data_IF_771637892385
#
_entry.id   IF_771637892385
#
_cell.length_a   1.000
_cell.length_b   1.000
_cell.length_c   1.000
_cell.angle_alpha   90.00
_cell.angle_beta   90.00
_cell.angle_gamma   90.00
#
_symmetry.space_group_name_H-M   'P 1'
#
loop_
_entity.id
_entity.type
_entity.pdbx_description
1 polymer ?
#
# COMPACT_ATOMS: atom_id res chain seq x y z
N UNK A 1 1.12 10.34 -17.84
CA UNK A 1 -0.39 9.66 -17.88
C UNK A 1 -1.55 9.94 -16.77
N UNK A 2 -0.65 10.54 -15.48
CA UNK A 2 -1.96 10.79 -14.14
C UNK A 2 -2.44 12.36 -14.94
N UNK A 3 -1.81 12.95 -16.32
CA UNK A 3 -2.70 13.87 -16.74
C UNK A 3 -4.10 14.31 -17.22
N UNK A 4 -4.65 12.96 -17.31
CA UNK A 4 -6.51 12.94 -17.28
C UNK A 4 -6.78 13.27 -16.16
N UNK A 5 -7.79 13.47 -16.32
CA UNK A 5 -8.71 13.30 -15.52
C UNK A 5 -9.37 12.41 -14.64
N UNK A 6 -8.89 11.27 -14.98
CA UNK A 6 -9.55 9.94 -14.63
C UNK A 6 -8.41 8.83 -15.16
N UNK A 7 -7.73 7.89 -14.32
CA UNK A 7 -6.84 6.56 -14.28
C UNK A 7 -7.70 5.44 -14.10
N UNK A 8 -6.98 4.55 -14.90
CA UNK A 8 -7.38 2.97 -14.85
C UNK A 8 -6.60 2.27 -14.46
N UNK A 9 -6.31 1.50 -13.15
CA UNK A 9 -5.57 0.53 -12.93
C UNK A 9 -6.06 -1.13 -13.05
N UNK A 10 -5.19 -1.82 -13.72
CA UNK A 10 -5.91 -2.77 -13.70
C UNK A 10 -4.84 -3.81 -12.53
N UNK A 11 -6.47 -4.20 -11.69
CA UNK A 11 -6.25 -5.39 -10.89
C UNK A 11 -5.70 -6.62 -10.83
N UNK A 12 -5.45 -7.48 -9.61
CA UNK A 12 -5.25 -9.22 -9.57
C UNK A 12 -5.11 -9.27 -8.13
N UNK A 13 -4.54 -10.59 -8.25
CA UNK A 13 -4.59 -11.03 -6.74
C UNK A 13 -5.33 -11.58 -6.26
N UNK A 14 -6.81 -11.44 -5.87
CA UNK A 14 -7.93 -12.11 -5.52
C UNK A 14 -8.99 -11.64 -6.46
N UNK A 15 -10.08 -12.80 -6.53
CA UNK A 15 -11.46 -12.70 -7.19
C UNK A 15 -12.30 -11.99 -6.74
N UNK A 16 -13.08 -11.54 -7.57
CA UNK A 16 -14.07 -10.58 -7.28
C UNK A 16 -15.65 -11.44 -8.04
N UNK A 17 -16.66 -11.03 -7.37
CA UNK A 17 -18.42 -11.29 -6.87
C UNK A 17 -19.21 -10.15 -6.93
N UNK A 18 -18.48 -9.25 -7.83
CA UNK A 18 -19.88 -7.87 -8.24
C UNK A 18 -19.24 -7.83 -9.73
N UNK A 19 -20.08 -6.79 -10.37
CA UNK A 19 -19.68 -6.35 -11.56
C UNK A 19 -18.75 -4.71 -11.44
N UNK A 20 -20.14 -4.02 -10.61
CA UNK A 20 -19.58 -2.81 -10.65
C UNK A 20 -19.76 -2.15 -8.87
N UNK A 21 -19.01 -1.31 -8.45
CA UNK A 21 -19.33 -0.87 -7.68
C UNK A 21 -18.79 0.35 -7.07
N UNK A 22 -19.86 1.35 -6.88
CA UNK A 22 -19.67 2.91 -6.89
C UNK A 22 -18.81 2.95 -5.42
N UNK A 23 -17.87 3.76 -5.33
CA UNK A 23 -17.28 4.11 -3.74
C UNK A 23 -17.01 5.53 -3.58
N UNK A 24 -16.86 6.09 -2.27
CA UNK A 24 -16.92 7.59 -2.16
C UNK A 24 -15.76 7.81 -3.04
N UNK A 25 -15.74 9.61 -3.31
CA UNK A 25 -14.31 10.14 -3.72
C UNK A 25 -13.98 9.69 -5.36
N UNK A 26 -14.54 9.09 -5.90
CA UNK A 26 -14.89 9.03 -7.46
C UNK A 26 -14.13 7.96 -7.62
N UNK A 27 -14.60 6.66 -6.84
CA UNK A 27 -13.66 6.01 -7.18
C UNK A 27 -14.71 4.55 -7.71
N UNK A 28 -14.43 3.77 -8.70
CA UNK A 28 -15.35 2.84 -9.09
C UNK A 28 -14.37 1.50 -9.23
N UNK A 29 -15.02 0.50 -8.63
CA UNK A 29 -14.34 -1.36 -8.83
C UNK A 29 -15.51 -1.76 -10.06
N UNK A 30 -14.60 -2.35 -10.80
CA UNK A 30 -15.55 -2.93 -11.68
C UNK A 30 -15.05 -4.19 -11.99
N UNK A 31 -15.55 -5.46 -12.74
CA UNK A 31 -15.18 -6.66 -13.29
C UNK A 31 -14.18 -6.07 -14.71
N UNK A 32 -13.24 -6.69 -15.01
CA UNK A 32 -12.58 -5.87 -16.60
C UNK A 32 -12.02 -7.44 -16.55
N UNK A 33 -11.17 -7.47 -17.96
CA UNK A 33 -10.35 -8.75 -17.94
C UNK A 33 -9.38 -8.00 -19.10
N UNK A 34 -8.06 -8.05 -19.20
CA UNK A 34 -7.36 -7.76 -19.73
C UNK A 34 -5.93 -8.84 -20.03
N UNK A 35 -5.57 -9.17 -20.65
CA UNK A 35 -4.14 -10.13 -21.07
C UNK A 35 -3.36 -9.75 -21.28
N UNK A 36 -2.13 -9.28 -19.76
CA UNK A 36 -1.25 -8.08 -21.07
C UNK A 36 -0.18 -9.05 -21.09
N UNK A 37 -0.03 -9.70 -22.45
CA UNK A 37 1.32 -9.96 -22.84
C UNK A 37 2.55 -8.97 -23.50
N UNK A 38 3.72 -9.27 -22.64
CA UNK A 38 4.94 -8.95 -22.39
C UNK A 38 5.93 -9.78 -23.40
N UNK A 39 6.14 -9.54 -24.70
CA UNK A 39 6.98 -10.39 -25.35
C UNK A 39 8.20 -9.45 -25.46
N UNK A 40 9.48 -9.92 -25.08
CA UNK A 40 10.31 -9.10 -24.82
C UNK A 40 10.84 -8.77 -26.40
N UNK A 41 10.79 -7.47 -26.85
CA UNK A 41 11.39 -7.62 -28.45
C UNK A 41 12.42 -6.78 -27.79
N UNK A 42 13.13 -7.46 -29.33
CA UNK A 42 14.91 -7.02 -28.92
C UNK A 42 15.07 -6.36 -30.64
N UNK A 43 15.52 -5.17 -30.86
CA UNK A 43 16.54 -4.85 -31.75
C UNK A 43 17.77 -5.28 -31.73
N UNK A 44 18.52 -5.73 -32.55
CA UNK A 44 19.57 -5.88 -32.80
C UNK A 44 20.62 -5.10 -33.41
N UNK A 45 19.95 -3.82 -33.87
CA UNK A 45 20.11 -2.60 -34.92
C UNK A 45 20.68 -1.20 -34.21
N UNK A 46 21.52 -0.69 -34.04
CA UNK A 46 21.68 0.63 -33.18
C UNK A 46 20.61 2.21 -34.34
N UNK A 47 19.60 2.86 -33.17
CA UNK A 47 18.93 3.46 -34.27
C UNK A 47 19.71 4.61 -34.60
N UNK A 48 18.79 5.30 -35.78
CA UNK A 48 19.70 6.10 -36.87
C UNK A 48 18.60 7.50 -36.34
N UNK A 49 19.04 8.71 -36.77
CA UNK A 49 18.21 9.63 -36.88
C UNK A 49 16.52 10.04 -36.97
N UNK A 50 16.76 8.87 -37.72
CA UNK A 50 14.80 8.68 -38.09
C UNK A 50 14.13 7.55 -37.95
N UNK A 51 15.22 6.42 -37.07
CA UNK A 51 14.25 5.08 -36.87
C UNK A 51 15.24 4.71 -35.61
N UNK A 52 13.84 4.70 -34.04
CA UNK A 52 14.17 4.75 -32.46
C UNK A 52 14.28 2.91 -32.51
N UNK A 53 13.76 2.21 -33.35
CA UNK A 53 14.47 0.67 -33.75
C UNK A 53 14.32 0.20 -34.74
N UNK A 54 15.53 -0.34 -34.96
CA UNK A 54 15.42 -0.57 -36.75
C UNK A 54 15.35 -2.00 -36.71
N UNK A 55 14.65 -2.72 -37.65
CA UNK A 55 14.55 -4.45 -37.80
C UNK A 55 16.04 -4.80 -38.21
N UNK A 56 16.13 -6.20 -37.49
CA UNK A 56 15.42 -7.42 -37.55
C UNK A 56 14.96 -7.35 -35.55
N UNK A 57 13.53 -7.83 -35.48
CA UNK A 57 13.19 -7.37 -34.46
C UNK A 57 12.61 -9.01 -34.31
N UNK A 58 13.03 -9.58 -33.08
CA UNK A 58 12.79 -11.11 -32.43
C UNK A 58 11.98 -10.65 -31.14
N UNK A 59 10.55 -11.93 -31.41
CA UNK A 59 10.17 -12.13 -29.96
C UNK A 59 10.61 -13.36 -29.51
N UNK A 60 11.33 -13.10 -28.01
CA UNK A 60 12.08 -13.68 -26.96
C UNK A 60 10.74 -14.64 -25.69
N UNK A 61 11.31 -15.63 -25.75
CA UNK A 61 10.34 -16.21 -24.47
C UNK A 61 10.90 -15.66 -23.25
N UNK A 62 10.62 -15.14 -22.67
CA UNK A 62 10.11 -14.93 -21.05
C UNK A 62 9.38 -14.85 -19.89
N UNK A 63 9.19 -15.12 -19.30
CA UNK A 63 7.86 -15.22 -18.32
C UNK A 63 7.52 -14.08 -17.29
N UNK A 64 6.63 -13.33 -17.81
CA UNK A 64 6.06 -11.70 -17.60
C UNK A 64 4.46 -11.53 -17.89
N UNK A 65 3.74 -12.58 -18.31
CA UNK A 65 2.21 -12.76 -18.48
C UNK A 65 1.62 -11.92 -17.28
N UNK A 66 0.92 -10.88 -16.99
CA UNK A 66 0.14 -10.38 -16.49
C UNK A 66 -1.05 -10.72 -16.84
N UNK A 67 -2.45 -10.89 -16.06
CA UNK A 67 -3.99 -10.80 -15.89
C UNK A 67 -4.24 -9.70 -15.29
N UNK A 68 -5.47 -8.95 -15.79
CA UNK A 68 -6.01 -8.30 -14.87
C UNK A 68 -7.34 -9.03 -15.03
N UNK A 69 -7.55 -8.55 -13.82
CA UNK A 69 -9.05 -9.31 -13.42
C UNK A 69 -10.14 -8.61 -12.84
N UNK A 70 -9.90 -7.59 -12.30
CA UNK A 70 -10.68 -6.37 -12.43
C UNK A 70 -10.32 -5.31 -12.74
N UNK A 71 -10.83 -3.92 -13.20
CA UNK A 71 -10.35 -2.45 -12.32
C UNK A 71 -10.73 -1.44 -11.47
N UNK A 72 -9.97 -0.66 -11.45
CA UNK A 72 -10.62 0.28 -10.42
C UNK A 72 -10.12 2.03 -11.44
N UNK A 73 -10.85 2.13 -11.50
CA UNK A 73 -11.49 3.57 -12.11
C UNK A 73 -11.24 4.59 -10.63
N UNK A 74 -10.08 5.48 -10.74
CA UNK A 74 -9.97 6.82 -9.99
C UNK A 74 -10.66 7.81 -10.87
N UNK A 75 -11.20 9.11 -10.22
CA UNK A 75 -11.53 10.47 -10.58
C UNK A 75 -10.79 11.59 -9.58
N UNK A 76 -9.52 11.60 -10.74
CA UNK A 76 -8.60 12.78 -10.31
C UNK A 76 -8.90 13.80 -10.07
N UNK A 77 -10.48 14.23 -10.58
CA UNK A 77 -10.51 16.01 -9.73
C UNK A 77 -11.09 15.65 -8.46
N UNK A 78 -11.14 14.49 -7.76
CA UNK A 78 -11.67 14.19 -6.19
C UNK A 78 -10.75 14.61 -5.19
N UNK A 79 -9.50 14.45 -5.96
CA UNK A 79 -8.16 14.33 -4.82
C UNK A 79 -7.89 15.60 -4.58
N UNK A 80 -7.77 15.50 -2.90
CA UNK A 80 -7.58 17.08 -1.94
C UNK A 80 -6.43 17.67 -2.95
N UNK A 81 -7.03 19.24 -2.39
CA UNK A 81 -6.07 20.46 -2.35
C UNK A 81 -4.82 20.38 -2.15
N UNK A 82 -3.78 20.35 -3.20
CA UNK A 82 -2.41 20.18 -2.81
C UNK A 82 -1.91 18.80 -3.03
N UNK A 83 -2.50 17.88 -3.35
CA UNK A 83 -1.82 16.56 -3.65
C UNK A 83 -1.45 16.32 -4.91
N UNK A 84 -0.84 15.37 -4.67
CA UNK A 84 -0.60 15.15 -6.30
C UNK A 84 -1.03 13.93 -6.60
N UNK A 85 -0.87 13.55 -7.97
CA UNK A 85 -2.10 12.46 -8.50
C UNK A 85 -1.36 10.98 -8.09
N UNK A 86 -0.21 10.98 -8.03
CA UNK A 86 0.39 9.40 -8.12
C UNK A 86 0.39 9.06 -6.37
N UNK A 87 0.47 9.89 -5.79
CA UNK A 87 -0.01 10.07 -4.39
C UNK A 87 -1.43 9.34 -3.73
N UNK A 88 -2.38 10.49 -4.11
CA UNK A 88 -3.79 10.75 -4.52
C UNK A 88 -4.23 8.76 -4.69
N UNK A 89 -3.91 8.37 -5.68
CA UNK A 89 -4.07 6.91 -6.52
C UNK A 89 -3.16 6.34 -5.04
N UNK A 90 -2.08 5.97 -5.13
CA UNK A 90 -1.56 5.35 -3.99
C UNK A 90 -2.19 4.74 -2.63
N UNK A 91 -2.55 6.20 -2.34
CA UNK A 91 -3.10 6.03 -1.20
C UNK A 91 -4.86 5.19 -1.05
N UNK A 92 -5.20 5.37 -2.37
CA UNK A 92 -6.35 4.32 -2.72
C UNK A 92 -6.15 3.16 -2.30
N UNK A 93 -5.49 2.80 -3.10
CA UNK A 93 -4.78 1.43 -3.37
C UNK A 93 -4.25 0.73 -2.22
N UNK A 94 -3.54 1.64 -1.37
CA UNK A 94 -2.92 1.11 0.24
C UNK A 94 -3.93 0.98 1.13
N UNK A 95 -5.26 1.76 0.87
CA UNK A 95 -6.17 1.83 1.88
C UNK A 95 -7.41 0.42 1.47
N UNK A 96 -7.57 0.06 0.27
CA UNK A 96 -7.92 -1.44 -0.75
C UNK A 96 -7.24 -2.71 -0.21
N UNK A 97 -5.74 -2.50 -0.07
CA UNK A 97 -5.30 -3.39 0.63
C UNK A 97 -4.97 -3.24 2.08
N UNK A 98 -5.14 -2.39 2.82
CA UNK A 98 -5.74 -2.57 4.26
C UNK A 98 -6.60 -3.12 4.58
N UNK A 99 -7.48 -2.51 3.94
CA UNK A 99 -9.34 -3.06 4.18
C UNK A 99 -9.99 -4.01 3.74
N UNK A 100 -9.55 -4.61 2.65
CA UNK A 100 -10.04 -5.42 1.66
C UNK A 100 -9.05 -6.98 1.62
N UNK A 101 -7.51 -6.63 1.18
CA UNK A 101 -6.64 -7.60 1.19
C UNK A 101 -5.25 -7.56 1.07
N UNK A 102 -4.29 -7.68 1.50
CA UNK A 102 -2.50 -7.60 1.14
C UNK A 102 -2.57 -8.05 -0.04
N UNK A 103 -3.48 -9.20 -0.25
CA UNK A 103 -2.82 -10.05 -1.76
C UNK A 103 -2.83 -9.15 -3.01
N UNK A 104 -4.18 -7.57 -3.10
CA UNK A 104 -4.19 -7.19 -4.09
C UNK A 104 -2.68 -6.38 -4.57
N UNK A 105 -2.91 -6.62 -5.97
CA UNK A 105 -2.07 -5.80 -7.02
C UNK A 105 -2.19 -5.61 -7.82
N UNK A 106 -1.58 -4.34 -8.42
CA UNK A 106 -2.20 -3.31 -9.50
C UNK A 106 -0.54 -2.68 -10.07
N UNK A 107 -0.72 -3.86 -11.10
CA UNK A 107 0.10 -4.04 -11.78
C UNK A 107 -0.08 -3.43 -13.11
N UNK A 108 -0.62 -2.82 -13.49
CA UNK A 108 -0.75 -2.03 -14.96
C UNK A 108 -1.81 -0.63 -14.52
N UNK A 109 -1.42 0.38 -15.05
CA UNK A 109 -1.63 1.70 -14.85
C UNK A 109 -2.71 2.12 -16.64
N UNK A 110 -3.59 2.60 -16.89
CA UNK A 110 -4.16 2.85 -18.24
C UNK A 110 -4.87 4.31 -18.35
N UNK A 111 -4.81 4.74 -19.48
CA UNK A 111 -5.60 6.34 -19.93
C UNK A 111 -7.02 5.68 -20.38
N UNK A 112 -7.47 4.83 -20.12
CA UNK A 112 -8.73 4.57 -20.84
C UNK A 112 -9.15 2.80 -20.08
N UNK A 113 -11.04 2.74 -19.78
CA UNK A 113 -10.93 1.55 -18.81
C UNK A 113 -10.48 0.09 -19.79
N UNK A 114 -9.88 -0.79 -19.31
CA UNK A 114 -9.58 -2.14 -19.72
C UNK A 114 -11.40 -2.80 -19.52
N UNK A 115 -12.23 -2.13 -18.99
CA UNK A 115 -13.86 -2.71 -19.35
C UNK A 115 -13.82 -2.61 -20.71
N UNK A 116 -13.69 -1.21 -20.92
CA UNK A 116 -14.00 -0.49 -22.36
C UNK A 116 -13.93 -1.10 -23.59
N UNK A 117 -14.37 -2.35 -24.62
CA UNK A 117 -13.08 -2.67 -25.75
C UNK A 117 -13.17 -1.73 -26.90
N UNK A 118 -14.58 -1.13 -26.43
CA UNK A 118 -14.46 0.24 -27.65
C UNK A 118 -13.43 1.74 -27.28
N UNK A 119 -13.78 1.98 -26.05
CA UNK A 119 -12.36 3.05 -26.23
C UNK A 119 -10.92 2.41 -26.25
N UNK A 120 -10.56 0.89 -26.09
CA UNK A 120 -9.18 0.41 -26.24
C UNK A 120 -9.27 0.22 -27.89
N UNK A 121 -10.16 0.09 -28.67
CA UNK A 121 -10.27 -0.09 -30.01
C UNK A 121 -9.81 1.88 -30.73
N UNK A 122 -10.91 2.56 -30.26
CA UNK A 122 -11.09 3.85 -31.04
C UNK A 122 -9.77 4.83 -30.86
N UNK A 123 -9.21 4.56 -29.21
CA UNK A 123 -8.30 5.34 -28.97
C UNK A 123 -6.81 4.52 -28.94
N UNK A 124 -5.71 5.52 -28.87
CA UNK A 124 -4.40 5.02 -28.84
C UNK A 124 -4.24 4.78 -27.05
N UNK A 125 -4.03 3.74 -26.25
CA UNK A 125 -4.20 4.20 -25.09
C UNK A 125 -2.85 3.76 -24.35
N UNK A 126 -2.24 5.00 -23.72
CA UNK A 126 -1.44 4.54 -23.03
C UNK A 126 -1.25 3.93 -21.88
N UNK A 127 -0.67 3.13 -21.77
CA UNK A 127 -0.36 2.53 -20.71
C UNK A 127 0.99 1.53 -19.79
N UNK A 128 1.23 1.56 -18.83
CA UNK A 128 2.41 1.02 -18.04
C UNK A 128 2.50 0.08 -17.12
N UNK A 129 3.16 -0.51 -16.97
CA UNK A 129 3.52 -1.15 -15.27
C UNK A 129 3.79 -0.35 -14.49
N UNK A 130 3.37 -0.79 -13.36
CA UNK A 130 3.21 0.31 -12.14
C UNK A 130 3.99 -0.61 -11.25
N UNK A 131 3.25 -1.21 -10.72
CA UNK A 131 3.79 -2.14 -9.30
C UNK A 131 4.48 -3.39 -10.04
N UNK A 132 5.45 -2.93 -9.66
CA UNK A 132 6.79 -4.52 -10.45
C UNK A 132 7.49 -4.77 -9.49
N UNK A 133 7.56 -6.41 -9.38
CA UNK A 133 8.99 -6.95 -8.17
C UNK A 133 8.34 -6.86 -6.74
N UNK A 134 6.79 -7.22 -6.49
CA UNK A 134 6.73 -7.57 -5.38
C UNK A 134 7.37 -8.91 -4.75
N UNK A 135 8.02 -8.74 -3.19
CA UNK A 135 8.73 -9.45 -2.54
C UNK A 135 8.04 -10.02 -1.49
N UNK A 136 7.22 -9.50 -0.37
CA UNK A 136 6.66 -9.66 0.17
C UNK A 136 5.44 -9.91 0.00
N UNK A 137 5.01 -11.34 0.20
CA UNK A 137 3.10 -11.61 -0.21
C UNK A 137 2.54 -12.22 0.91
N UNK A 138 2.24 -11.31 1.62
CA UNK A 138 1.29 -11.58 2.25
C UNK A 138 -0.06 -12.30 2.10
N UNK A 139 -0.23 -13.39 2.46
CA UNK A 139 -1.94 -13.97 2.50
C UNK A 139 -2.99 -13.03 3.33
N UNK A 140 -4.38 -12.82 2.75
CA UNK A 140 -5.46 -12.07 3.47
C UNK A 140 -5.96 -13.14 3.84
N UNK A 141 -7.15 -12.53 4.57
CA UNK A 141 -7.77 -13.15 4.83
C UNK A 141 -9.10 -13.99 3.99
N UNK A 142 -9.26 -12.84 3.05
CA UNK A 142 -9.88 -12.80 1.87
C UNK A 142 -9.57 -13.08 0.65
N UNK A 143 -9.67 -14.49 0.34
CA UNK A 143 -9.12 -15.22 -1.24
C UNK A 143 -10.57 -14.36 -2.42
N UNK A 144 -11.71 -14.06 -1.66
CA UNK A 144 -12.37 -13.51 -2.90
C UNK A 144 -13.26 -12.73 -2.17
N UNK A 145 -13.62 -11.26 -3.15
CA UNK A 145 -14.08 -9.68 -2.70
C UNK A 145 -15.55 -10.08 -3.51
N UNK A 146 -16.64 -9.68 -2.37
CA UNK A 146 -18.10 -9.53 -2.69
C UNK A 146 -18.30 -8.18 -2.81
N UNK A 147 -19.30 -7.46 -2.70
CA UNK A 147 -19.84 -6.18 -2.17
C UNK A 147 -19.77 -6.14 -0.95
N UNK A 148 -20.46 -7.33 0.08
CA UNK A 148 -20.32 -7.21 1.87
C UNK A 148 -18.82 -7.20 2.27
N UNK A 149 -17.83 -7.36 1.12
CA UNK A 149 -16.46 -6.78 1.60
C UNK A 149 -15.81 -5.60 1.49
N UNK A 150 -16.77 -4.87 0.30
CA UNK A 150 -16.37 -3.71 -0.29
C UNK A 150 -17.21 -2.51 1.13
N UNK A 151 -18.26 -3.02 1.80
CA UNK A 151 -18.96 -2.14 2.31
C UNK A 151 -18.10 -1.58 3.80
N UNK A 152 -17.17 -2.18 4.19
CA UNK A 152 -16.39 -1.11 5.34
C UNK A 152 -15.62 -0.44 4.64
N UNK A 153 -14.96 -0.51 2.93
CA UNK A 153 -14.41 0.49 2.20
C UNK A 153 -15.55 1.73 2.11
N UNK A 154 -16.33 1.32 1.50
CA UNK A 154 -17.36 2.17 0.80
C UNK A 154 -18.38 3.04 1.82
N UNK A 155 -17.95 2.81 3.69
CA UNK A 155 -18.24 3.28 4.53
C UNK A 155 -17.14 4.54 4.90
N UNK A 156 -15.83 3.58 4.79
CA UNK A 156 -14.89 4.26 5.82
C UNK A 156 -13.58 5.12 4.88
N UNK A 157 -13.90 5.03 3.53
CA UNK A 157 -12.95 5.12 2.36
C UNK A 157 -12.81 6.62 2.58
N UNK A 158 -13.84 7.74 2.56
CA UNK A 158 -13.46 9.51 2.69
C UNK A 158 -13.15 9.62 3.76
N UNK A 159 -13.72 9.05 4.90
CA UNK A 159 -13.12 9.45 6.03
C UNK A 159 -11.51 8.90 6.58
N UNK A 160 -11.28 7.76 6.05
CA UNK A 160 -10.06 7.36 6.29
C UNK A 160 -8.93 8.85 5.53
N UNK A 161 -8.92 8.77 4.03
CA UNK A 161 -8.59 9.62 3.09
C UNK A 161 -8.43 10.83 4.13
N UNK A 162 -9.55 11.64 4.21
CA UNK A 162 -9.08 12.70 4.71
C UNK A 162 -8.65 12.74 5.95
N UNK A 163 -8.39 11.81 6.75
CA UNK A 163 -7.81 11.53 8.46
C UNK A 163 -6.18 11.47 7.48
N UNK A 164 -5.79 10.77 6.46
CA UNK A 164 -4.66 10.80 5.97
C UNK A 164 -3.77 11.74 5.85
N UNK A 165 -4.80 12.53 5.03
CA UNK A 165 -4.31 13.64 4.35
C UNK A 165 -3.67 15.19 5.23
N UNK A 166 -4.65 14.76 6.17
CA UNK A 166 -4.44 15.84 7.73
C UNK A 166 -3.60 15.85 8.46
N UNK A 167 -2.86 13.97 8.36
CA UNK A 167 -1.24 13.68 9.43
C UNK A 167 -0.44 13.09 8.78
N UNK A 168 0.45 13.40 8.90
CA UNK A 168 1.67 13.36 8.11
C UNK A 168 2.30 12.24 8.99
N UNK A 169 1.88 11.73 9.61
CA UNK A 169 2.47 10.46 10.31
C UNK A 169 1.49 9.31 9.89
N UNK A 170 0.17 9.72 9.90
CA UNK A 170 -0.50 8.35 9.56
C UNK A 170 -0.33 7.99 8.02
N UNK A 171 0.21 9.07 7.34
CA UNK A 171 0.02 8.84 6.05
C UNK A 171 1.27 8.01 5.53
N UNK A 172 2.91 8.71 6.12
CA UNK A 172 3.48 8.06 6.61
C UNK A 172 3.61 6.45 6.93
N UNK A 173 2.85 5.98 7.72
CA UNK A 173 2.52 4.68 8.59
C UNK A 173 1.64 4.07 7.42
N UNK A 174 0.65 4.56 6.86
CA UNK A 174 0.23 4.13 5.68
C UNK A 174 0.89 3.33 4.36
N UNK A 175 1.85 5.03 3.83
CA UNK A 175 2.46 4.46 2.90
C UNK A 175 3.77 3.45 3.01
N UNK A 176 4.28 3.27 4.36
CA UNK A 176 5.01 2.08 5.05
C UNK A 176 4.74 0.66 4.44
N UNK A 177 2.90 0.77 5.33
CA UNK A 177 2.86 -0.61 4.85
C UNK A 177 2.04 -1.39 3.53
N UNK A 178 2.47 -0.25 2.89
CA UNK A 178 2.43 -1.01 1.58
C UNK A 178 3.18 -1.05 0.51
N UNK A 179 4.35 0.21 0.80
CA UNK A 179 5.63 0.26 0.13
C UNK A 179 6.75 -1.14 0.58
N UNK A 180 6.16 -1.24 2.00
CA UNK A 180 7.05 -2.85 2.78
C UNK A 180 7.11 -4.28 1.18
N UNK A 181 5.84 -4.42 1.24
CA UNK A 181 5.88 -5.16 0.23
C UNK A 181 6.95 -5.16 -1.61
N UNK A 182 7.33 -3.83 -1.67
CA UNK A 182 7.94 -4.02 -2.79
C UNK A 182 9.41 -4.08 -2.39
N UNK A 183 10.16 -3.58 -0.98
CA UNK A 183 11.02 -3.66 -0.69
C UNK A 183 12.17 -5.25 -0.61
N UNK A 184 12.93 -4.92 -1.59
CA UNK A 184 13.93 -6.14 -1.57
C UNK A 184 14.77 -6.70 -0.31
N UNK A 185 15.03 -5.50 0.75
CA UNK A 185 15.71 -6.04 1.93
C UNK A 185 14.73 -6.14 3.16
N UNK A 186 15.29 -7.21 4.25
CA UNK A 186 14.20 -7.07 4.83
C UNK A 186 15.25 -6.54 6.26
N UNK A 187 16.05 -5.87 6.32
CA UNK A 187 16.69 -4.86 7.21
C UNK A 187 16.00 -3.48 6.50
N UNK A 188 16.24 -3.21 6.10
CA UNK A 188 15.45 -1.85 5.43
C UNK A 188 13.77 -1.82 5.61
N UNK A 189 13.14 -2.60 5.09
CA UNK A 189 11.42 -2.97 5.39
C UNK A 189 11.45 -3.08 6.67
N UNK A 190 12.53 -3.34 7.85
CA UNK A 190 12.14 -3.39 9.13
C UNK A 190 12.14 -1.71 9.45
N UNK A 191 13.49 -1.06 8.45
CA UNK A 191 13.73 0.24 9.29
C UNK A 191 12.07 1.51 8.97
N UNK A 192 12.20 0.52 7.38
CA UNK A 192 10.74 1.46 7.05
C UNK A 192 9.46 1.55 7.96
N UNK A 193 9.12 0.77 8.68
CA UNK A 193 8.08 0.15 9.61
C UNK A 193 8.48 0.80 10.77
N UNK A 194 9.58 0.81 11.29
CA UNK A 194 9.46 1.67 12.50
C UNK A 194 10.02 2.96 12.27
N UNK A 195 10.40 3.15 10.87
CA UNK A 195 10.40 4.74 10.83
C UNK A 195 9.18 5.21 10.79
N UNK A 196 7.64 4.79 10.26
CA UNK A 196 6.32 4.70 10.63
C UNK A 196 6.17 4.86 12.37
N UNK A 197 6.68 3.71 13.12
CA UNK A 197 6.06 3.84 14.18
C UNK A 197 6.47 4.97 15.18
N UNK A 198 7.57 4.98 15.04
CA UNK A 198 8.22 6.29 15.37
C UNK A 198 8.17 7.81 15.46
N UNK A 199 7.42 8.20 14.03
CA UNK A 199 6.54 9.27 13.56
C UNK A 199 5.56 9.51 14.48
N UNK A 200 4.98 8.30 14.63
CA UNK A 200 3.37 7.93 15.21
C UNK A 200 3.73 8.36 17.03
N UNK A 201 4.49 7.53 17.45
CA UNK A 201 4.53 7.68 18.83
C UNK A 201 5.53 8.35 19.70
N UNK A 202 6.97 8.74 19.00
CA UNK A 202 7.94 9.45 19.68
C UNK A 202 8.41 10.54 18.53
N UNK A 203 8.30 11.57 18.69
CA UNK A 203 9.64 12.94 18.44
C UNK A 203 10.21 13.03 19.34
N UNK A 204 11.02 12.52 20.59
CA UNK A 204 11.44 12.65 21.30
C UNK A 204 13.14 11.51 21.17
N UNK A 205 14.16 11.81 20.96
CA UNK A 205 15.39 11.09 20.73
C UNK A 205 16.11 10.61 21.86
N UNK A 206 15.33 10.97 23.16
CA UNK A 206 16.02 10.10 24.38
C UNK A 206 15.20 9.18 24.98
N UNK A 207 15.96 8.03 25.30
CA UNK A 207 15.67 6.69 25.85
C UNK A 207 14.53 6.40 24.54
N UNK A 208 14.94 6.25 23.19
CA UNK A 208 13.92 6.25 22.49
C UNK A 208 13.34 4.84 22.59
N UNK A 209 14.05 3.52 22.84
CA UNK A 209 13.24 2.12 22.66
C UNK A 209 12.31 1.77 23.84
N UNK A 210 13.08 2.54 25.04
CA UNK A 210 11.29 2.55 26.32
C UNK A 210 10.32 3.17 26.25
N UNK A 211 10.32 4.32 25.54
CA UNK A 211 9.33 5.62 25.00
C UNK A 211 8.34 4.78 24.02
N UNK A 212 8.97 4.70 22.99
CA UNK A 212 8.25 3.63 21.48
C UNK A 212 7.60 2.39 21.81
N UNK A 213 8.49 1.49 23.20
CA UNK A 213 8.18 0.84 23.22
C UNK A 213 6.64 0.86 24.25
N UNK A 214 6.55 1.43 25.56
CA UNK A 214 5.90 2.01 26.38
C UNK A 214 4.21 2.23 25.95
N UNK A 215 4.87 3.45 24.63
CA UNK A 215 3.46 4.58 24.33
C UNK A 215 2.74 3.44 23.47
N UNK A 216 3.48 2.73 22.46
CA UNK A 216 3.08 1.69 21.62
C UNK A 216 1.72 0.54 22.52
N UNK A 217 2.39 0.41 23.11
CA UNK A 217 1.60 -0.84 24.31
C UNK A 217 0.38 -0.44 25.10
N UNK A 218 0.45 1.11 25.88
CA UNK A 218 -0.36 1.55 26.20
C UNK A 218 -1.69 1.98 25.07
N UNK A 219 -1.03 2.69 23.87
CA UNK A 219 -2.21 2.85 23.18
C UNK A 219 -2.49 1.92 22.59
N UNK A 220 -2.63 0.54 21.97
CA UNK A 220 -3.23 -0.26 21.77
C UNK A 220 -3.67 -1.35 22.94
N UNK A 221 -3.17 -1.12 23.96
CA UNK A 221 -4.18 -1.88 25.18
C UNK A 221 -4.00 -0.79 26.75
N UNK A 222 -5.19 -0.18 26.33
CA UNK A 222 -5.11 1.01 27.00
C UNK A 222 -5.40 0.60 28.59
N UNK A 223 -6.13 -0.56 28.72
CA UNK A 223 -6.80 -1.03 29.94
C UNK A 223 -5.48 -1.44 31.26
N UNK A 224 -3.91 -1.52 30.33
CA UNK A 224 -2.99 -1.46 31.06
C UNK A 224 -2.94 -3.11 31.88
N UNK A 225 -2.29 -3.21 32.54
CA UNK A 225 -2.08 -4.62 33.37
C UNK A 225 -1.26 -5.31 32.57
N UNK A 226 -0.94 -7.08 32.40
CA UNK A 226 -0.18 -7.66 32.49
C UNK A 226 -0.23 -7.80 30.92
N UNK A 227 -1.27 -7.74 29.96
CA UNK A 227 -1.57 -7.41 28.43
C UNK A 227 -0.38 -6.45 28.07
N UNK A 228 -0.54 -4.96 28.54
CA UNK A 228 0.18 -4.04 28.09
C UNK A 228 1.52 -4.28 28.43
N UNK A 229 1.61 -5.24 29.49
CA UNK A 229 3.50 -5.53 30.30
C UNK A 229 4.21 -5.83 28.86
N UNK A 230 3.58 -7.47 28.60
CA UNK A 230 3.76 -8.12 27.68
C UNK A 230 3.98 -7.69 26.17
N UNK A 231 3.04 -6.91 25.75
CA UNK A 231 2.83 -6.52 25.00
C UNK A 231 4.39 -5.20 24.68
N UNK A 232 4.53 -4.47 25.68
CA UNK A 232 5.83 -3.91 26.09
C UNK A 232 6.89 -4.71 25.65
N UNK A 233 7.25 -5.80 26.43
CA UNK A 233 7.99 -6.34 26.28
C UNK A 233 8.46 -7.00 24.95
N UNK A 234 7.38 -7.78 24.01
CA UNK A 234 7.67 -7.81 22.75
C UNK A 234 8.33 -6.99 22.30
N UNK A 235 7.65 -5.54 21.68
CA UNK A 235 7.64 -4.54 21.14
C UNK A 235 9.16 -4.00 21.33
N UNK A 236 9.38 -4.09 22.69
CA UNK A 236 11.32 -3.48 23.14
C UNK A 236 11.92 -4.81 22.89
N UNK A 237 11.55 -5.80 22.13
CA UNK A 237 12.44 -7.09 21.52
C UNK A 237 12.74 -6.69 20.33
N UNK A 238 11.50 -6.69 19.62
CA UNK A 238 11.67 -6.12 18.21
C UNK A 238 12.10 -5.03 17.67
N UNK A 239 11.78 -4.02 18.44
CA UNK A 239 12.56 -2.90 18.64
C UNK A 239 14.19 -2.87 18.60
N UNK A 240 15.00 -3.88 18.99
CA UNK A 240 16.53 -4.32 19.07
C UNK A 240 16.75 -4.83 18.16
N UNK A 241 15.97 -5.70 17.30
CA UNK A 241 16.32 -6.22 15.86
C UNK A 241 16.27 -5.29 15.41
N UNK A 242 15.31 -3.93 14.71
CA UNK A 242 15.25 -2.68 13.93
C UNK A 242 16.74 -2.19 14.43
N UNK A 243 17.24 -1.72 15.93
CA UNK A 243 18.39 -1.27 15.90
C UNK A 243 19.69 -1.95 15.11
N UNK A 244 19.76 -3.49 15.57
CA UNK A 244 20.61 -4.10 14.56
C UNK A 244 20.30 -4.16 13.43
N UNK A 245 18.94 -4.09 12.11
CA UNK A 245 19.17 -3.59 10.94
C UNK A 245 19.76 -2.53 10.59
N UNK A 246 19.29 -1.39 11.27
CA UNK A 246 19.47 0.16 11.27
C UNK A 246 21.16 0.04 11.29
N UNK A 247 22.05 -0.64 11.53
CA UNK A 247 23.60 -0.74 11.36
C UNK A 247 23.98 -1.61 10.55
N UNK A 248 23.38 -2.18 9.98
CA UNK A 248 23.82 -3.07 9.06
C UNK A 248 23.44 -4.29 9.26
N UNK A 249 23.09 -4.74 10.23
CA UNK A 249 22.78 -6.37 10.21
C UNK A 249 21.75 -7.15 9.24
N UNK A 250 22.21 -7.85 8.77
CA UNK A 250 21.84 -8.77 7.91
C UNK A 250 20.94 -10.22 8.27
N UNK A 251 21.05 -10.26 9.58
CA UNK A 251 20.24 -11.76 10.02
C UNK A 251 18.72 -11.55 10.86
N UNK A 252 18.31 -10.49 9.76
CA UNK A 252 16.89 -10.18 9.89
C UNK A 252 15.60 -11.08 9.54
N UNK A 253 15.07 -11.58 10.77
CA UNK A 253 14.00 -13.25 10.33
C UNK A 253 12.87 -12.57 9.37
N UNK A 254 12.37 -13.12 9.02
CA UNK A 254 11.15 -12.75 8.05
C UNK A 254 10.02 -12.60 9.06
N UNK A 255 10.22 -13.58 10.42
CA UNK A 255 8.87 -13.40 11.39
C UNK A 255 8.91 -11.80 12.02
N UNK A 256 10.44 -11.42 12.64
CA UNK A 256 10.09 -10.06 12.55
C UNK A 256 9.86 -9.54 12.15
N UNK A 257 10.16 -9.29 11.12
CA UNK A 257 9.31 -8.43 10.11
C UNK A 257 7.70 -8.41 9.71
N UNK A 258 7.48 -9.38 9.84
CA UNK A 258 5.97 -9.84 10.20
C UNK A 258 5.20 -9.32 10.98
N UNK A 259 6.20 -9.82 12.61
CA UNK A 259 5.53 -9.00 13.79
C UNK A 259 5.25 -7.33 13.88
N UNK A 260 6.21 -6.88 13.13
CA UNK A 260 6.17 -5.45 12.79
C UNK A 260 5.38 -5.01 12.32
N UNK A 261 5.24 -5.21 11.12
CA UNK A 261 3.98 -4.81 10.09
C UNK A 261 2.57 -5.17 11.15
N UNK A 262 2.27 -6.26 11.72
CA UNK A 262 1.08 -6.73 12.26
C UNK A 262 1.19 -5.25 13.53
N UNK A 263 2.22 -5.14 13.80
CA UNK A 263 2.21 -4.21 14.90
C UNK A 263 1.22 -2.27 14.46
N UNK A 264 2.15 -2.21 13.22
CA UNK A 264 2.11 -1.04 12.75
C UNK A 264 0.63 -0.54 12.11
N UNK A 265 0.25 -2.19 11.58
CA UNK A 265 -1.33 -2.34 10.66
C UNK A 265 -2.39 -2.16 12.41
N UNK A 266 -1.85 -3.25 13.42
CA UNK A 266 -2.89 -2.65 14.26
C UNK A 266 -3.16 -1.34 14.84
N UNK A 267 -1.66 -0.27 14.76
CA UNK A 267 -1.69 1.11 15.46
C UNK A 267 -2.46 1.59 14.32
N UNK A 268 -2.64 1.61 13.15
CA UNK A 268 -3.51 2.21 12.31
C UNK A 268 -4.85 2.16 12.32
N UNK A 269 -5.25 0.57 11.78
CA UNK A 269 -6.34 0.19 12.26
C UNK A 269 -7.01 0.94 12.91
N UNK A 270 -6.65 0.92 14.39
CA UNK A 270 -7.06 1.47 16.09
C UNK A 270 -7.55 2.96 15.63
N UNK A 271 -6.59 3.65 14.97
CA UNK A 271 -6.57 4.78 14.32
C UNK A 271 -8.02 5.14 13.55
N UNK A 272 -7.97 4.73 12.64
CA UNK A 272 -9.10 4.49 11.20
C UNK A 272 -10.13 4.04 12.51
N UNK A 273 -10.54 3.35 13.32
CA UNK A 273 -11.63 3.01 14.22
C UNK A 273 -12.17 4.54 14.69
N UNK A 274 -10.59 5.02 15.35
CA UNK A 274 -11.21 5.70 16.47
C UNK A 274 -11.33 7.55 15.76
N UNK A 275 -11.01 7.50 14.34
CA UNK A 275 -10.62 8.90 13.51
C UNK A 275 -9.59 9.51 14.01
N UNK A 276 -8.92 8.66 14.74
CA UNK A 276 -8.18 9.95 15.35
C UNK A 276 -7.07 9.75 15.32
N UNK A 277 -5.59 10.58 14.94
CA UNK A 277 -3.89 10.19 15.24
C UNK A 277 -3.80 10.78 16.76
N UNK A 278 -2.99 9.47 17.40
CA UNK A 278 -2.63 9.63 18.78
C UNK A 278 -1.35 11.32 18.88
N UNK A 279 -1.63 12.17 19.72
CA UNK A 279 -0.86 13.06 19.96
C UNK A 279 0.06 12.74 21.43
N UNK A 280 0.82 13.28 21.70
CA UNK A 280 1.91 13.39 22.61
C UNK A 280 1.26 13.52 23.86
N UNK A 281 0.52 14.46 23.71
CA UNK A 281 -0.13 14.73 25.47
C UNK A 281 -1.40 13.46 25.55
N UNK A 282 -1.99 12.97 24.42
CA UNK A 282 -3.36 12.03 24.23
C UNK A 282 -2.49 10.78 25.10
N UNK A 283 -0.76 10.03 24.43
CA UNK A 283 -0.07 9.26 24.73
C UNK A 283 0.26 9.44 26.34
N UNK A 284 0.73 10.38 26.58
CA UNK A 284 1.57 10.49 27.96
C UNK A 284 -0.16 10.36 29.08
N UNK A 285 -1.10 10.70 28.67
CA UNK A 285 -2.60 11.27 29.92
C UNK A 285 -2.69 9.70 29.69
N UNK A 286 -2.82 8.95 28.78
CA UNK A 286 -2.90 7.29 28.54
C UNK A 286 -2.20 6.30 29.35
N UNK A 287 -0.90 7.02 29.21
CA UNK A 287 0.43 6.05 30.03
C UNK A 287 0.05 6.30 31.70
N UNK A 288 -0.36 7.43 32.00
CA UNK A 288 -0.29 7.97 33.50
C UNK A 288 -1.30 7.48 34.34
N UNK A 289 -2.53 7.43 33.51
CA UNK A 289 -4.05 7.53 33.63
C UNK A 289 -4.87 8.65 34.23
#
# INVERSE_FOLDING_TARGET
MFDNNKVYLGMSGVKVRFDELVLPKGVIARRAYAHFMSPHMVALESPTRDKLAPSPWKTVRGSGDKIVHWELEVDLTQKPEGAEADDYVKTIVSLLRLGLSPQLHCFLISSVSFASKAEFNDSEPEVSLWETNRVLVLKGANDELSQNTFGWIAENLERCMDLIYKHYELKLAVSSLDEVHFQQSLPMSLVLLWGALEAIFTKDKAELRFRVSVMIASYLEPEGGDKAYQLYKKVAKLYNERSKAAHGDNSVKQDTLLQTYELLYKAVEKMFEQNSVPTKESLERSLLG
#
